data_IF_431101732012
#
_entry.id   IF_431101732012
#
_cell.length_a   1.000
_cell.length_b   1.000
_cell.length_c   1.000
_cell.angle_alpha   90.00
_cell.angle_beta   90.00
_cell.angle_gamma   90.00
#
_symmetry.space_group_name_H-M   'P 1'
#
loop_
_entity.id
_entity.type
_entity.pdbx_description
1 polymer ?
#
# COMPACT_ATOMS: atom_id res chain seq x y z
N UNK A 1 -14.90 -15.87 -8.94
CA UNK A 1 -15.75 -15.76 -8.19
C UNK A 1 -15.42 -16.38 -6.98
N UNK A 2 -15.44 -15.58 -5.57
CA UNK A 2 -15.02 -16.12 -4.40
C UNK A 2 -13.74 -16.24 -3.90
N UNK A 3 -13.39 -14.99 -3.64
CA UNK A 3 -12.49 -14.20 -2.17
C UNK A 3 -13.50 -13.84 -1.41
N UNK A 4 -13.73 -14.09 -0.28
CA UNK A 4 -14.65 -13.54 1.11
C UNK A 4 -15.27 -14.89 1.24
N UNK A 5 -14.81 -15.69 1.21
CA UNK A 5 -15.91 -17.00 1.92
C UNK A 5 -14.66 -17.91 3.03
N UNK A 6 -14.75 -17.94 4.09
CA UNK A 6 -14.04 -18.84 5.13
C UNK A 6 -13.34 -17.90 6.32
N UNK A 7 -13.60 -17.62 7.67
CA UNK A 7 -13.44 -17.20 8.88
C UNK A 7 -14.41 -16.96 10.06
N UNK A 8 -14.81 -18.05 10.17
CA UNK A 8 -16.43 -18.37 11.16
C UNK A 8 -16.28 -18.84 12.29
N UNK A 9 -15.64 -18.83 13.77
CA UNK A 9 -15.68 -19.54 14.68
C UNK A 9 -14.90 -20.71 14.77
N UNK A 10 -13.97 -20.85 15.69
CA UNK A 10 -13.78 -22.04 16.66
C UNK A 10 -13.06 -20.98 18.06
N UNK A 11 -13.95 -21.23 18.95
CA UNK A 11 -13.44 -20.90 20.12
C UNK A 11 -13.22 -21.94 21.10
N UNK A 12 -12.13 -22.74 21.74
CA UNK A 12 -12.33 -23.55 22.66
C UNK A 12 -12.58 -23.55 24.05
N UNK A 13 -12.90 -24.33 24.70
CA UNK A 13 -13.13 -24.02 26.21
C UNK A 13 -12.34 -24.05 27.46
N UNK A 14 -12.81 -23.07 28.05
CA UNK A 14 -11.79 -22.45 29.28
C UNK A 14 -12.16 -23.68 30.81
N UNK A 15 -10.53 -23.58 30.88
CA UNK A 15 -10.15 -24.33 32.01
C UNK A 15 -10.55 -23.46 33.31
N UNK A 16 -11.04 -24.24 34.46
CA UNK A 16 -11.85 -23.19 35.82
C UNK A 16 -10.71 -23.21 36.35
N UNK A 17 -10.52 -21.91 37.24
CA UNK A 17 -9.19 -21.71 38.17
C UNK A 17 -10.65 -20.13 39.19
N UNK A 18 -9.82 -20.72 40.53
CA UNK A 18 -10.76 -20.06 41.48
C UNK A 18 -10.83 -18.36 41.32
N UNK A 19 -11.77 -17.79 41.50
CA UNK A 19 -11.80 -16.40 41.19
C UNK A 19 -10.89 -14.84 42.05
N UNK A 20 -10.03 -15.62 43.30
CA UNK A 20 -9.26 -14.49 43.86
C UNK A 20 -8.01 -14.84 43.20
N UNK A 21 -7.61 -15.85 43.03
CA UNK A 21 -6.02 -15.88 42.26
C UNK A 21 -6.23 -15.22 40.78
N UNK A 22 -7.11 -15.26 40.06
CA UNK A 22 -7.41 -14.23 38.75
C UNK A 22 -7.52 -12.57 38.46
N UNK A 23 -7.79 -12.22 39.84
CA UNK A 23 -7.58 -10.79 39.89
C UNK A 23 -6.43 -10.27 40.14
N UNK A 24 -5.33 -10.84 41.20
CA UNK A 24 -4.22 -10.22 41.25
C UNK A 24 -3.02 -10.62 40.19
N UNK A 25 -3.41 -11.87 39.32
CA UNK A 25 -2.71 -12.28 38.26
C UNK A 25 -2.71 -10.97 37.61
N UNK A 26 -3.97 -10.85 36.94
CA UNK A 26 -4.79 -9.57 35.58
C UNK A 26 -4.23 -8.42 36.18
N UNK A 27 -3.83 -7.57 37.13
CA UNK A 27 -3.42 -6.88 37.31
C UNK A 27 -1.80 -7.13 37.33
N UNK A 28 -0.86 -7.99 37.39
CA UNK A 28 0.31 -7.62 37.22
C UNK A 28 0.61 -8.02 35.93
N UNK A 29 -0.21 -8.81 35.21
CA UNK A 29 0.06 -8.81 33.73
C UNK A 29 -0.42 -7.37 32.88
N UNK A 30 -0.88 -6.29 33.31
CA UNK A 30 -2.00 -5.36 33.16
C UNK A 30 -0.65 -4.39 33.11
N UNK A 31 0.25 -4.18 34.50
CA UNK A 31 1.06 -3.53 34.54
C UNK A 31 2.21 -4.11 33.34
N UNK A 32 2.62 -5.28 33.84
CA UNK A 32 3.92 -5.47 32.75
C UNK A 32 3.61 -5.26 31.39
N UNK A 33 2.62 -5.82 30.52
CA UNK A 33 1.97 -4.78 29.38
C UNK A 33 1.96 -3.60 29.16
N UNK A 34 1.81 -2.68 30.29
CA UNK A 34 2.22 -1.17 30.08
C UNK A 34 3.68 -1.08 30.03
N UNK A 35 4.50 -1.65 30.84
CA UNK A 35 6.08 -1.71 31.12
C UNK A 35 6.65 -1.64 29.87
N UNK A 36 6.07 -2.94 29.06
CA UNK A 36 6.47 -3.27 27.54
C UNK A 36 5.87 -2.65 26.41
N UNK A 37 5.12 -1.84 26.59
CA UNK A 37 4.06 -1.15 25.19
C UNK A 37 5.04 0.33 25.32
N UNK A 38 5.33 1.16 27.02
CA UNK A 38 6.32 1.81 27.20
C UNK A 38 7.90 1.62 26.44
N UNK A 39 8.24 0.30 27.05
CA UNK A 39 9.81 0.25 26.40
C UNK A 39 10.00 0.48 24.67
N UNK A 40 8.61 -0.50 24.25
CA UNK A 40 8.43 -0.26 22.78
C UNK A 40 8.41 1.12 21.82
N UNK A 41 7.82 1.79 22.64
CA UNK A 41 7.54 3.03 22.34
C UNK A 41 8.81 4.29 22.25
N UNK A 42 9.71 3.77 23.07
CA UNK A 42 11.18 4.41 23.32
C UNK A 42 12.18 3.54 22.04
N UNK A 43 12.42 2.63 21.82
CA UNK A 43 13.25 1.72 20.83
C UNK A 43 12.74 2.42 19.53
N UNK A 44 11.33 2.31 19.49
CA UNK A 44 11.17 3.33 18.01
C UNK A 44 11.04 4.67 17.74
N UNK A 45 11.97 5.32 18.59
CA UNK A 45 12.24 6.42 18.31
C UNK A 45 13.80 6.73 18.34
N UNK A 46 14.40 5.68 17.96
CA UNK A 46 16.12 5.63 17.68
C UNK A 46 15.79 4.82 16.18
N UNK A 47 15.03 4.75 15.53
CA UNK A 47 15.71 4.38 14.06
C UNK A 47 15.86 5.56 13.26
N UNK A 48 17.42 5.82 12.60
CA UNK A 48 17.63 6.83 11.50
C UNK A 48 16.82 7.36 10.37
N UNK A 49 16.12 8.59 10.78
CA UNK A 49 15.87 9.45 10.03
C UNK A 49 17.09 9.83 8.15
N UNK A 50 16.35 9.02 7.33
CA UNK A 50 16.94 8.96 5.95
C UNK A 50 15.83 9.78 4.88
N UNK A 51 15.57 10.96 5.62
CA UNK A 51 15.04 11.86 5.14
C UNK A 51 16.11 12.93 5.00
N UNK A 52 17.14 13.61 3.95
CA UNK A 52 18.21 14.46 3.60
C UNK A 52 17.53 15.83 3.55
N UNK A 53 17.45 16.24 4.84
CA UNK A 53 16.92 17.30 5.18
C UNK A 53 18.46 18.37 4.72
N UNK A 54 18.17 18.52 3.55
CA UNK A 54 19.21 19.50 3.36
C UNK A 54 17.94 21.23 2.91
N UNK A 55 17.88 21.98 3.69
CA UNK A 55 16.60 22.61 3.83
C UNK A 55 17.16 23.98 2.67
N UNK A 56 16.78 23.81 1.20
CA UNK A 56 16.79 24.65 0.12
C UNK A 56 15.09 24.68 -0.42
N UNK A 57 14.55 25.62 -0.41
CA UNK A 57 13.41 25.98 -0.71
C UNK A 57 12.99 26.36 -1.99
N UNK A 58 13.17 25.00 -2.88
CA UNK A 58 13.26 24.74 -4.21
C UNK A 58 11.44 23.88 -4.12
N UNK A 59 10.66 24.32 -5.16
CA UNK A 59 9.59 23.28 -5.28
C UNK A 59 10.11 22.07 -6.33
N UNK A 60 10.27 21.06 -5.58
CA UNK A 60 10.79 20.07 -5.79
C UNK A 60 9.66 18.96 -7.07
N UNK A 61 8.92 19.74 -7.33
CA UNK A 61 7.81 19.08 -8.36
C UNK A 61 7.82 20.23 -10.24
N UNK A 62 6.89 19.42 -10.53
CA UNK A 62 6.89 19.95 -12.26
C UNK A 62 5.81 20.43 -12.09
N UNK A 63 5.56 21.85 -13.45
CA UNK A 63 4.01 22.06 -13.59
C UNK A 63 3.25 20.84 -13.46
N UNK A 64 2.19 21.43 -13.77
CA UNK A 64 0.57 20.50 -14.12
C UNK A 64 0.97 20.23 -15.83
N UNK A 65 1.15 20.69 -16.68
CA UNK A 65 1.61 21.06 -17.92
C UNK A 65 2.71 19.40 -18.07
N UNK A 66 3.90 19.82 -17.55
CA UNK A 66 4.85 19.24 -17.94
C UNK A 66 4.51 17.56 -17.15
N UNK A 67 4.02 17.66 -15.72
CA UNK A 67 3.61 16.03 -15.17
C UNK A 67 2.73 15.52 -16.11
N UNK A 68 1.82 16.34 -16.75
CA UNK A 68 0.73 15.95 -17.80
C UNK A 68 1.11 15.35 -19.13
N UNK A 69 2.68 16.03 -19.72
CA UNK A 69 3.44 15.61 -20.63
C UNK A 69 4.25 14.07 -20.63
N UNK A 70 4.31 14.06 -19.02
CA UNK A 70 4.95 12.53 -18.70
C UNK A 70 4.05 11.67 -18.25
N UNK A 71 3.00 12.21 -18.22
CA UNK A 71 1.81 10.90 -18.14
C UNK A 71 1.76 10.72 -19.60
N UNK A 72 1.27 11.31 -20.22
CA UNK A 72 1.70 10.98 -21.93
C UNK A 72 2.41 9.91 -22.34
N UNK A 73 3.46 10.31 -22.07
CA UNK A 73 4.86 9.84 -21.75
C UNK A 73 4.65 8.32 -21.43
N UNK A 74 4.26 8.10 -20.44
CA UNK A 74 3.72 6.56 -19.74
C UNK A 74 3.08 5.92 -20.29
N UNK A 75 2.15 6.37 -21.17
CA UNK A 75 0.99 5.03 -21.71
C UNK A 75 1.81 4.49 -22.79
N UNK A 76 3.33 5.01 -23.00
CA UNK A 76 4.51 4.12 -24.00
C UNK A 76 5.20 2.75 -23.20
N UNK A 77 4.67 2.99 -22.09
CA UNK A 77 5.29 1.97 -21.37
C UNK A 77 4.47 0.71 -21.62
N UNK A 78 5.60 -0.81 -21.56
CA UNK A 78 4.83 -1.65 -21.77
C UNK A 78 3.85 -2.56 -20.78
N UNK A 79 4.25 -2.40 -19.47
CA UNK A 79 3.82 -2.61 -18.14
C UNK A 79 1.93 -1.79 -18.24
N UNK A 80 2.04 -0.57 -18.49
CA UNK A 80 0.70 0.54 -18.43
C UNK A 80 -0.03 0.15 -19.75
N UNK A 81 0.20 0.30 -20.95
CA UNK A 81 -0.14 -0.45 -21.84
C UNK A 81 -1.18 -1.59 -21.60
N UNK A 82 -0.01 -2.72 -21.02
CA UNK A 82 -0.96 -4.47 -20.90
C UNK A 82 -2.12 -3.43 -20.17
N UNK A 83 -1.82 -3.23 -18.82
CA UNK A 83 -2.66 -2.71 -17.83
C UNK A 83 -4.21 -2.16 -18.57
N UNK A 84 -3.79 -0.87 -18.87
CA UNK A 84 -4.48 -0.59 -19.75
C UNK A 84 -5.64 -1.57 -20.61
N UNK A 85 -5.06 -2.58 -21.68
CA UNK A 85 -5.78 -3.32 -22.57
C UNK A 85 -6.41 -4.73 -21.27
N UNK A 86 -6.07 -4.53 -20.23
CA UNK A 86 -6.78 -6.02 -19.22
C UNK A 86 -8.04 -5.03 -19.13
N UNK A 87 -7.88 -3.91 -18.50
CA UNK A 87 -9.19 -3.26 -17.93
C UNK A 87 -10.25 -3.08 -19.28
N UNK A 88 -9.81 -2.63 -20.56
CA UNK A 88 -10.43 -2.54 -21.47
C UNK A 88 -12.03 -4.17 -21.73
N UNK A 89 -10.17 -5.40 -21.76
CA UNK A 89 -11.42 -6.31 -21.97
C UNK A 89 -11.90 -6.73 -20.32
N UNK A 90 -12.06 -6.26 -19.59
CA UNK A 90 -12.93 -6.41 -18.34
C UNK A 90 -14.07 -5.92 -18.50
N UNK A 91 -14.31 -4.53 -19.67
CA UNK A 91 -15.61 -3.67 -19.12
C UNK A 91 -14.99 -2.79 -18.54
N UNK A 92 -14.02 -2.66 -18.02
CA UNK A 92 -13.95 -1.10 -17.40
C UNK A 92 -12.78 0.13 -17.98
N UNK A 93 -13.80 0.89 -18.80
CA UNK A 93 -12.99 1.80 -19.56
C UNK A 93 -12.60 2.86 -18.63
N UNK A 94 -11.37 3.05 -19.74
CA UNK A 94 -10.06 3.57 -19.66
C UNK A 94 -10.19 4.92 -20.25
N UNK A 95 -11.43 5.72 -20.22
CA UNK A 95 -11.49 6.83 -20.89
C UNK A 95 -10.08 8.32 -20.87
N UNK A 96 -10.87 9.44 -21.49
CA UNK A 96 -9.86 10.39 -21.81
C UNK A 96 -9.71 11.30 -20.37
N UNK A 97 -8.72 11.87 -19.65
CA UNK A 97 -8.56 12.26 -18.64
C UNK A 97 -8.95 10.97 -17.09
N UNK A 98 -8.79 9.53 -17.83
CA UNK A 98 -8.78 9.11 -16.61
C UNK A 98 -7.25 8.90 -15.62
N UNK A 99 -6.38 9.17 -16.31
CA UNK A 99 -5.04 9.64 -15.50
C UNK A 99 -4.84 11.16 -15.57
N UNK A 100 -4.59 11.95 -15.04
CA UNK A 100 -4.85 13.46 -14.94
C UNK A 100 -3.38 13.79 -13.78
N UNK A 101 -2.92 15.35 -14.06
CA UNK A 101 -1.70 16.13 -13.18
C UNK A 101 -2.23 16.90 -12.13
N UNK A 102 -2.00 16.83 -11.20
CA UNK A 102 -2.84 17.75 -9.71
C UNK A 102 -1.69 18.33 -8.72
N UNK A 103 -2.28 19.41 -8.56
CA UNK A 103 -1.03 19.77 -7.18
C UNK A 103 -1.58 19.25 -5.96
N UNK A 104 -0.77 18.48 -5.03
CA UNK A 104 -1.29 17.60 -4.33
C UNK A 104 -0.96 18.84 -2.33
N UNK A 105 -1.73 18.79 -2.08
CA UNK A 105 -0.92 19.27 -0.71
C UNK A 105 -0.69 18.55 0.65
N UNK A 106 -0.34 17.16 0.62
CA UNK A 106 0.83 16.43 1.15
C UNK A 106 1.33 15.54 0.47
N UNK A 107 2.56 14.94 0.95
CA UNK A 107 3.56 14.39 0.58
C UNK A 107 3.16 12.92 -0.16
N UNK A 108 2.02 12.80 -0.94
CA UNK A 108 1.84 11.52 -1.69
C UNK A 108 2.50 11.64 -3.65
N UNK A 109 2.60 10.87 -3.87
CA UNK A 109 2.80 10.76 -5.61
C UNK A 109 1.65 10.59 -6.26
N UNK A 110 0.29 10.57 -5.96
CA UNK A 110 -0.63 9.95 -6.75
C UNK A 110 -1.59 9.12 -5.56
N UNK A 111 -2.73 9.14 -6.79
CA UNK A 111 -3.72 7.75 -6.06
C UNK A 111 -4.66 7.78 -6.99
N UNK A 112 -5.64 6.19 -7.04
CA UNK A 112 -6.88 5.81 -7.52
C UNK A 112 -7.66 6.59 -6.48
N UNK A 113 -9.06 6.59 -7.56
CA UNK A 113 -10.34 6.51 -6.76
C UNK A 113 -11.35 6.27 -7.58
N UNK A 114 -11.81 5.40 -7.11
CA UNK A 114 -13.49 4.98 -7.45
C UNK A 114 -14.32 5.86 -8.44
N UNK A 115 -14.23 5.51 -9.83
CA UNK A 115 -15.39 6.46 -10.47
C UNK A 115 -14.73 7.69 -10.88
N UNK A 116 -13.55 8.32 -10.56
CA UNK A 116 -13.16 9.52 -10.46
C UNK A 116 -11.17 9.17 -11.03
N UNK A 117 -10.75 8.00 -11.26
CA UNK A 117 -9.59 7.68 -11.93
C UNK A 117 -8.54 7.98 -10.97
N UNK A 118 -7.30 8.17 -11.64
CA UNK A 118 -5.95 8.57 -11.28
C UNK A 118 -5.30 9.82 -11.38
N UNK A 119 -5.27 10.05 -10.06
CA UNK A 119 -4.39 11.28 -10.01
C UNK A 119 -2.87 11.38 -9.53
N UNK A 120 -2.21 12.06 -10.39
CA UNK A 120 -0.81 12.14 -10.00
C UNK A 120 -0.41 13.42 -9.67
N UNK A 121 0.51 13.93 -8.86
CA UNK A 121 0.73 14.51 -7.78
C UNK A 121 2.26 15.76 -8.60
N UNK A 122 1.66 16.54 -9.24
CA UNK A 122 3.03 16.87 -10.29
C UNK A 122 4.41 17.65 -8.86
N UNK A 123 3.78 18.36 -7.55
CA UNK A 123 4.64 19.04 -6.89
C UNK A 123 5.45 18.19 -6.03
N UNK A 124 5.76 16.37 -6.54
CA UNK A 124 6.72 16.30 -5.90
C UNK A 124 6.79 14.32 -6.40
N UNK A 125 7.25 14.84 -7.79
CA UNK A 125 7.59 14.10 -8.92
C UNK A 125 8.23 15.26 -9.53
N UNK A 126 9.42 14.25 -10.18
CA UNK A 126 10.70 14.99 -10.99
C UNK A 126 11.19 14.28 -12.00
N UNK A 127 11.06 12.90 -12.22
CA UNK A 127 11.78 12.13 -13.58
C UNK A 127 10.29 11.23 -13.78
N UNK A 128 10.61 10.87 -15.11
CA UNK A 128 9.54 9.96 -15.71
C UNK A 128 9.42 8.74 -15.04
N UNK A 129 10.33 7.93 -14.56
CA UNK A 129 10.06 6.89 -13.89
C UNK A 129 9.51 7.11 -12.72
N UNK A 130 8.79 8.02 -11.95
CA UNK A 130 8.64 7.97 -10.79
C UNK A 130 6.75 8.01 -11.35
N UNK A 131 6.70 8.96 -12.30
CA UNK A 131 4.97 8.86 -13.08
C UNK A 131 5.29 7.84 -13.61
N UNK A 132 6.09 6.87 -14.23
CA UNK A 132 5.74 5.63 -14.24
C UNK A 132 4.88 4.77 -13.62
N UNK A 133 5.35 4.95 -12.55
CA UNK A 133 5.62 4.07 -11.28
C UNK A 133 3.79 4.32 -10.87
N UNK A 134 4.22 5.21 -10.12
CA UNK A 134 2.76 5.87 -9.74
C UNK A 134 1.62 5.04 -10.78
N UNK A 135 1.79 5.69 -12.41
CA UNK A 135 0.74 5.13 -13.10
C UNK A 135 0.66 3.67 -13.08
N UNK A 136 1.42 3.21 -12.86
CA UNK A 136 1.24 1.39 -13.28
C UNK A 136 0.47 1.15 -11.35
N UNK A 137 1.54 1.56 -10.39
CA UNK A 137 0.76 1.48 -9.16
C UNK A 137 -0.88 1.48 -9.04
N UNK A 138 -1.12 2.90 -9.81
CA UNK A 138 -2.68 3.28 -9.55
C UNK A 138 -3.84 1.98 -10.68
N UNK A 139 -3.07 1.82 -11.61
CA UNK A 139 -3.51 0.77 -12.82
C UNK A 139 -4.25 -0.32 -11.98
N UNK A 140 -2.81 -1.03 -11.20
CA UNK A 140 -3.44 -1.74 -10.50
C UNK A 140 -4.64 -2.20 -9.48
N UNK A 141 -4.64 -0.99 -9.08
CA UNK A 141 -5.68 -0.59 -8.01
C UNK A 141 -6.74 -0.36 -9.01
N UNK A 142 -7.10 0.22 -10.18
CA UNK A 142 -7.88 0.08 -10.84
C UNK A 142 -8.47 -1.20 -11.45
N UNK A 143 -7.36 -1.96 -11.93
CA UNK A 143 -7.89 -3.23 -12.47
C UNK A 143 -8.39 -4.33 -11.23
N UNK A 144 -8.00 -4.58 -10.05
CA UNK A 144 -8.35 -4.99 -8.65
C UNK A 144 -10.03 -4.38 -8.57
N UNK A 145 -10.15 -3.12 -8.38
CA UNK A 145 -11.80 -2.87 -8.45
C UNK A 145 -12.24 -3.32 -9.65
N UNK A 146 -11.57 -3.25 -11.13
CA UNK A 146 -12.58 -3.71 -12.31
C UNK A 146 -12.74 -4.90 -12.16
N UNK A 147 -11.80 -5.77 -11.91
CA UNK A 147 -12.38 -7.45 -11.59
C UNK A 147 -12.94 -7.78 -10.41
N UNK A 148 -12.66 -7.31 -9.82
CA UNK A 148 -13.36 -7.63 -7.83
C UNK A 148 -14.99 -6.84 -8.04
N UNK A 149 -15.94 -7.50 -8.10
CA UNK A 149 -17.24 -7.61 -7.93
C UNK A 149 -17.30 -6.63 -6.41
N UNK A 150 -16.69 -7.10 -5.62
CA UNK A 150 -16.99 -6.49 -4.17
C UNK A 150 -15.87 -6.09 -3.40
N UNK A 151 -14.71 -4.85 -4.16
CA UNK A 151 -13.64 -4.54 -3.53
C UNK A 151 -14.30 -3.40 -3.18
N UNK A 152 -13.76 -3.20 -1.70
CA UNK A 152 -14.44 -2.18 -0.60
C UNK A 152 -13.19 -1.44 0.23
N UNK A 153 -13.39 -0.29 -0.47
CA UNK A 153 -11.95 0.63 0.26
C UNK A 153 -12.29 1.17 1.56
N UNK A 154 -13.36 0.83 2.18
CA UNK A 154 -13.87 1.20 3.41
C UNK A 154 -13.20 -0.03 3.99
N UNK A 155 -13.07 -1.64 3.61
CA UNK A 155 -12.78 -2.00 4.34
C UNK A 155 -10.99 -2.72 4.27
N UNK A 156 -10.71 -2.94 5.68
CA UNK A 156 -8.84 -2.56 5.67
C UNK A 156 -8.43 -3.65 4.80
N UNK A 157 -9.08 -4.74 5.31
CA UNK A 157 -8.10 -6.28 4.39
C UNK A 157 -8.42 -5.97 2.75
N UNK A 158 -9.44 -5.34 2.29
CA UNK A 158 -9.72 -4.89 1.05
C UNK A 158 -8.74 -4.17 0.52
N UNK A 159 -8.83 -3.30 0.88
CA UNK A 159 -7.21 -2.41 0.96
C UNK A 159 -6.00 -2.58 1.18
N UNK A 160 -5.25 -3.61 1.82
CA UNK A 160 -4.51 -3.64 2.19
C UNK A 160 -3.93 -5.12 1.41
N UNK A 161 -4.84 -5.55 0.76
CA UNK A 161 -4.85 -6.59 -0.32
C UNK A 161 -4.63 -5.96 -1.64
N UNK A 162 -5.61 -4.74 -2.09
CA UNK A 162 -5.39 -4.18 -3.35
C UNK A 162 -3.63 -3.54 -3.39
N UNK A 163 -3.11 -2.89 -1.99
CA UNK A 163 -1.90 -2.53 -1.77
C UNK A 163 -0.83 -3.39 -1.98
N UNK A 164 -0.41 -4.79 -1.39
CA UNK A 164 -0.07 -5.79 -1.39
C UNK A 164 0.28 -6.19 -2.81
N UNK A 165 -0.88 -6.44 -3.96
CA UNK A 165 -0.61 -6.27 -5.55
C UNK A 165 -0.13 -5.27 -5.95
N UNK A 166 -0.31 -3.73 -5.44
CA UNK A 166 0.14 -3.16 -6.33
C UNK A 166 1.44 -2.86 -5.93
N UNK A 167 2.24 -3.50 -5.03
CA UNK A 167 3.59 -2.81 -4.43
C UNK A 167 4.73 -4.54 -4.56
N UNK A 168 3.86 -5.34 -5.12
CA UNK A 168 4.53 -6.36 -6.07
C UNK A 168 4.27 -5.99 -7.26
N UNK A 169 3.55 -6.26 -8.11
CA UNK A 169 2.89 -6.07 -9.38
C UNK A 169 3.60 -4.11 -10.39
N UNK A 170 3.71 -3.81 -9.53
CA UNK A 170 4.23 -2.50 -10.29
C UNK A 170 5.85 -2.54 -10.59
N UNK A 171 6.40 -3.05 -9.33
CA UNK A 171 7.91 -3.14 -9.79
C UNK A 171 8.76 -2.08 -8.76
N UNK A 172 7.95 -1.43 -8.02
CA UNK A 172 8.17 -0.70 -7.45
C UNK A 172 9.16 -0.90 -5.93
N UNK A 173 8.75 -1.67 -5.63
CA UNK A 173 9.91 -2.73 -4.36
C UNK A 173 11.02 -3.31 -5.07
N UNK A 174 11.27 -3.44 -6.62
CA UNK A 174 12.60 -4.18 -7.21
C UNK A 174 13.73 -3.59 -6.56
N UNK A 175 14.51 -4.35 -6.29
CA UNK A 175 15.84 -4.38 -5.51
C UNK A 175 17.00 -2.96 -6.04
N UNK A 176 16.94 -2.45 -7.53
CA UNK A 176 17.51 -1.89 -7.97
C UNK A 176 17.09 -0.52 -7.43
N UNK A 177 15.78 -0.75 -7.04
CA UNK A 177 15.13 0.80 -6.56
C UNK A 177 15.47 0.92 -4.89
N UNK A 178 14.77 0.09 -4.38
CA UNK A 178 15.29 -0.20 -2.92
C UNK A 178 16.76 0.16 -2.59
N UNK A 179 17.70 -0.49 -3.47
CA UNK A 179 19.23 0.28 -3.49
C UNK A 179 19.11 1.70 -3.48
N UNK A 180 18.88 2.19 -4.01
CA UNK A 180 18.71 3.64 -5.08
C UNK A 180 18.19 4.79 -3.66
N UNK A 181 17.32 4.07 -3.05
CA UNK A 181 16.19 4.74 -1.98
C UNK A 181 17.50 4.10 -0.08
N UNK A 182 18.47 3.82 -0.51
CA UNK A 182 19.29 3.43 0.72
C UNK A 182 18.99 2.02 1.36
N UNK A 183 18.19 1.47 0.96
CA UNK A 183 17.97 0.31 1.51
C UNK A 183 18.72 -1.46 1.10
N UNK A 184 19.55 -1.59 1.90
CA UNK A 184 20.56 -2.15 1.53
C UNK A 184 20.53 -4.10 1.94
N UNK A 185 19.48 -4.23 2.32
CA UNK A 185 18.55 -5.96 2.54
C UNK A 185 18.48 -6.24 0.99
N UNK A 186 19.19 -7.24 1.24
CA UNK A 186 19.04 -8.60 -0.24
C UNK A 186 18.15 -9.61 -0.28
N UNK A 187 17.76 -10.59 1.54
CA UNK A 187 17.23 -11.36 0.83
C UNK A 187 15.75 -10.94 1.73
N UNK A 188 14.57 -11.00 1.03
CA UNK A 188 12.87 -10.71 1.49
C UNK A 188 12.98 -9.12 1.52
N UNK A 189 14.31 -8.54 0.50
CA UNK A 189 13.80 -7.16 0.76
C UNK A 189 12.46 -6.75 -0.05
N UNK A 190 11.90 -7.55 -0.82
CA UNK A 190 10.49 -6.89 -1.84
C UNK A 190 9.33 -7.01 -0.73
N UNK A 191 9.59 -8.37 -0.49
CA UNK A 191 8.35 -8.46 0.92
C UNK A 191 8.52 -7.41 1.77
N UNK A 192 9.31 -7.21 2.35
CA UNK A 192 9.64 -5.85 3.61
C UNK A 192 9.25 -4.73 2.59
N UNK A 193 9.76 -4.23 1.67
CA UNK A 193 8.86 -3.15 1.03
C UNK A 193 8.04 -2.54 1.08
N UNK A 194 7.38 -4.32 0.62
CA UNK A 194 6.25 -3.81 0.44
C UNK A 194 5.14 -4.08 1.39
N UNK A 195 4.98 -4.62 2.74
CA UNK A 195 5.36 -4.33 4.13
C UNK A 195 5.19 -2.87 4.50
N UNK A 196 6.27 -2.36 4.55
CA UNK A 196 6.50 -0.90 4.94
C UNK A 196 5.08 0.33 3.98
N UNK A 197 5.12 -0.46 2.28
CA UNK A 197 4.51 0.92 1.98
C UNK A 197 2.89 0.47 2.29
N UNK A 198 2.15 -0.74 2.30
CA UNK A 198 0.90 -1.20 2.37
C UNK A 198 0.64 -0.53 4.26
N UNK A 199 1.51 -0.51 5.07
CA UNK A 199 1.12 -0.03 6.48
C UNK A 199 1.12 1.48 6.13
N UNK A 200 1.93 2.51 5.16
CA UNK A 200 1.96 3.73 4.88
C UNK A 200 0.45 4.04 4.83
N UNK A 201 0.44 3.50 3.37
CA UNK A 201 -1.16 3.82 2.71
C UNK A 201 -2.02 3.46 3.54
N UNK A 202 -2.46 2.42 4.36
CA UNK A 202 -3.85 1.92 5.13
C UNK A 202 -3.48 3.09 6.41
N UNK A 203 -2.00 3.50 6.94
CA UNK A 203 -2.42 4.81 8.07
C UNK A 203 -3.18 6.24 7.49
N UNK A 204 -3.74 6.25 6.17
CA UNK A 204 -3.93 7.61 5.42
C UNK A 204 -5.23 6.90 5.46
N UNK A 205 -6.02 5.67 5.59
CA UNK A 205 -7.26 5.32 5.33
C UNK A 205 -7.67 5.31 7.07
N UNK A 206 -9.12 6.18 7.14
CA UNK A 206 -9.58 6.82 8.12
C UNK A 206 -10.59 5.36 8.89
N UNK A 207 -10.90 4.43 7.90
CA UNK A 207 -11.78 2.62 8.34
C UNK A 207 -10.18 2.16 8.73
N UNK A 208 -9.41 2.62 8.57
CA UNK A 208 -8.01 1.48 9.12
C UNK A 208 -7.15 1.92 10.52
N UNK A 209 -7.51 1.08 11.98
CA UNK A 209 -6.53 1.84 12.34
C UNK A 209 -4.96 1.34 12.74
N UNK A 210 -4.12 1.89 12.91
CA UNK A 210 -2.79 0.97 13.01
C UNK A 210 -2.70 -0.34 13.20
N UNK A 211 -3.36 -0.63 13.85
CA UNK A 211 -3.61 -2.06 14.80
C UNK A 211 -4.35 -3.18 13.97
N UNK A 212 -5.56 -2.60 13.21
CA UNK A 212 -6.51 -3.51 12.32
C UNK A 212 -5.23 -3.35 10.78
N UNK A 213 -4.85 -2.56 10.87
CA UNK A 213 -3.83 -2.52 9.42
C UNK A 213 -2.28 -3.61 9.17
N UNK A 214 -2.18 -3.79 10.63
CA UNK A 214 -0.91 -4.37 10.59
C UNK A 214 -1.69 -6.37 10.62
N UNK A 215 -3.08 -6.35 11.51
CA UNK A 215 -3.40 -7.68 11.55
C UNK A 215 -4.28 -7.75 10.18
N UNK A 216 -4.87 -6.98 9.36
CA UNK A 216 -5.45 -7.11 8.10
C UNK A 216 -4.18 -7.02 6.68
N UNK A 217 -3.16 -6.90 7.24
CA UNK A 217 -2.37 -6.56 5.89
C UNK A 217 -1.81 -8.79 5.48
N UNK A 218 -1.23 -8.79 7.40
CA UNK A 218 -0.85 -10.75 7.33
C UNK A 218 -2.05 -11.15 7.05
N UNK A 219 -3.43 -11.15 7.68
CA UNK A 219 -4.39 -11.76 6.98
C UNK A 219 -4.53 -12.21 5.84
N UNK A 220 -4.01 -11.39 4.72
CA UNK A 220 -4.47 -11.41 3.32
C UNK A 220 -3.31 -11.69 2.89
N UNK A 221 -1.94 -11.90 3.10
CA UNK A 221 -1.08 -12.30 3.06
C UNK A 221 -0.09 -13.24 1.50
N UNK A 222 -0.67 -13.89 2.00
CA UNK A 222 -0.27 -15.33 1.46
C UNK A 222 -1.61 -15.34 -0.49
N UNK A 223 -2.28 -14.67 0.33
CA UNK A 223 -3.77 -14.76 -0.87
C UNK A 223 -2.95 -13.49 -1.94
N UNK A 224 -3.19 -12.38 -1.66
CA UNK A 224 -2.60 -11.17 -2.32
C UNK A 224 -1.37 -11.05 -3.22
N UNK A 225 -0.34 -11.35 -1.91
CA UNK A 225 1.22 -11.48 -2.56
C UNK A 225 1.03 -12.47 -4.10
N UNK A 226 0.47 -13.81 -3.69
CA UNK A 226 0.15 -14.70 -4.86
C UNK A 226 -0.69 -14.71 -6.13
N UNK A 227 -1.57 -13.44 -5.62
CA UNK A 227 -2.56 -13.11 -7.12
C UNK A 227 -1.76 -12.28 -8.14
N UNK A 228 -1.13 -13.27 -8.89
CA UNK A 228 -0.26 -12.32 -10.19
C UNK A 228 -1.21 -11.01 -11.28
N UNK A 229 -2.56 -11.99 -10.99
CA UNK A 229 -3.31 -11.39 -12.29
C UNK A 229 -3.11 -9.65 -12.64
N UNK A 230 -3.34 -8.94 -13.85
CA UNK A 230 -3.60 -9.79 -14.89
C UNK A 230 -2.48 -10.82 -15.81
N UNK A 231 -0.81 -10.23 -15.09
CA UNK A 231 0.38 -10.81 -15.44
C UNK A 231 -0.01 -12.23 -15.49
N UNK A 232 0.99 -13.15 -15.95
CA UNK A 232 1.27 -14.65 -15.91
C UNK A 232 2.19 -14.99 -14.36
N UNK A 233 2.95 -13.82 -14.39
CA UNK A 233 4.07 -13.80 -13.46
C UNK A 233 4.61 -12.62 -13.19
N UNK A 234 4.81 -11.62 -12.26
CA UNK A 234 5.23 -10.82 -11.44
C UNK A 234 5.91 -9.99 -12.28
N UNK A 235 6.29 -8.43 -13.17
CA UNK A 235 6.91 -8.40 -13.89
C UNK A 235 8.37 -8.09 -13.50
#
# INVERSE_FOLDING_TARGET
ANIIYKYTLRLLPPLRLSHRSQAATTLRLRELHRRLSRKAEMEDAASPNSGSDLNLGGNRGRSIEECQGMIQRSFRNPIVKFLMGQMEKSGCRVGDNFVKAVVCTGPVAGGYTKGRGITVCSNYLTIQDEVNQVVIHELIHAYDECRAKNLDWTNCAHHACSEIRAGHLSGDCHFKRELLRGFIKLRGHEQECIKRRVLKSLRGNPYCSEVAAKDAMEAVWDTCYNDTKPFDRAP
#
